data_IF_292186556038
#
_entry.id   IF_292186556038
#
_cell.length_a   1.000
_cell.length_b   1.000
_cell.length_c   1.000
_cell.angle_alpha   90.00
_cell.angle_beta   90.00
_cell.angle_gamma   90.00
#
_symmetry.space_group_name_H-M   'P 1'
#
loop_
_entity.id
_entity.type
_entity.pdbx_description
1 polymer ?
#
# COMPACT_ATOMS: atom_id res chain seq x y z
N UNK A 1 -6.45 96.67 -3.99
CA UNK A 1 -6.44 96.28 -5.32
C UNK A 1 -6.02 94.61 -5.69
N UNK A 2 -7.09 93.78 -5.99
CA UNK A 2 -7.04 92.37 -6.14
C UNK A 2 -6.23 92.17 -7.25
N UNK A 3 -5.20 91.17 -7.44
CA UNK A 3 -4.99 90.41 -8.65
C UNK A 3 -5.21 89.03 -8.50
N UNK A 4 -5.54 88.63 -8.94
CA UNK A 4 -6.01 86.72 -9.47
C UNK A 4 -4.50 86.30 -10.23
N UNK A 5 -4.19 85.36 -10.10
CA UNK A 5 -3.19 84.55 -10.56
C UNK A 5 -3.62 83.09 -10.91
N UNK A 6 -4.75 82.78 -11.98
CA UNK A 6 -5.06 81.24 -12.50
C UNK A 6 -3.34 80.44 -12.26
N UNK A 7 -3.26 79.34 -11.63
CA UNK A 7 -2.18 78.34 -12.16
C UNK A 7 -2.86 77.59 -12.54
N UNK A 8 -2.53 76.72 -14.11
CA UNK A 8 -2.56 75.65 -14.67
C UNK A 8 -2.43 74.50 -14.53
N UNK A 9 -2.36 73.50 -13.78
CA UNK A 9 -1.87 72.46 -13.18
C UNK A 9 -2.13 71.29 -14.32
N UNK A 10 -0.73 71.26 -15.09
CA UNK A 10 -0.87 69.96 -15.76
C UNK A 10 -0.48 68.65 -15.16
N UNK A 11 -1.28 67.93 -15.41
CA UNK A 11 -1.15 66.36 -14.80
C UNK A 11 -0.73 66.04 -15.69
N UNK A 12 0.68 65.27 -15.44
CA UNK A 12 1.55 64.13 -15.72
C UNK A 12 0.88 62.94 -15.12
N UNK A 13 -0.03 62.32 -15.92
CA UNK A 13 0.05 60.68 -15.76
C UNK A 13 1.29 60.07 -16.16
N UNK A 14 1.77 59.33 -14.64
CA UNK A 14 2.47 58.38 -14.73
C UNK A 14 1.92 57.20 -14.82
N UNK A 15 2.03 56.62 -16.23
CA UNK A 15 1.21 54.96 -15.97
C UNK A 15 1.92 54.09 -15.90
N UNK A 16 2.04 53.70 -14.48
CA UNK A 16 2.96 52.48 -13.51
C UNK A 16 2.19 51.52 -14.72
N UNK A 17 3.13 51.01 -15.67
CA UNK A 17 3.38 49.68 -15.98
C UNK A 17 3.31 48.71 -14.56
N UNK A 18 2.73 47.94 -14.38
CA UNK A 18 2.51 47.07 -13.37
C UNK A 18 3.36 45.68 -13.88
N UNK A 19 4.87 45.57 -13.46
CA UNK A 19 5.64 44.52 -13.93
C UNK A 19 4.27 43.25 -12.68
N UNK A 20 4.50 42.30 -13.62
CA UNK A 20 4.22 40.98 -13.05
C UNK A 20 5.20 40.61 -13.02
N UNK A 21 5.59 40.51 -11.33
CA UNK A 21 6.90 40.22 -10.54
C UNK A 21 6.47 38.36 -10.89
N UNK A 22 7.62 38.12 -11.33
CA UNK A 22 7.71 36.53 -11.42
C UNK A 22 6.85 35.55 -10.24
N UNK A 23 5.95 34.68 -10.37
CA UNK A 23 5.29 34.09 -9.28
C UNK A 23 6.19 33.97 -8.33
N UNK A 24 6.03 33.98 -6.95
CA UNK A 24 6.09 33.46 -5.76
C UNK A 24 5.63 32.50 -5.99
N UNK A 25 6.36 31.28 -5.84
CA UNK A 25 6.03 29.67 -6.14
C UNK A 25 4.71 29.33 -5.30
N UNK A 26 3.78 29.02 -5.59
CA UNK A 26 2.12 28.75 -4.90
C UNK A 26 3.01 28.19 -3.28
N UNK A 27 2.19 28.79 -2.55
CA UNK A 27 2.15 28.18 -1.33
C UNK A 27 1.79 27.02 -1.12
N UNK A 28 2.91 25.52 -0.78
CA UNK A 28 2.15 24.78 -0.60
C UNK A 28 1.61 24.36 0.74
N UNK A 29 0.23 23.66 1.19
CA UNK A 29 -0.08 22.98 1.93
C UNK A 29 -0.25 21.80 2.22
N UNK A 30 0.61 21.41 3.34
CA UNK A 30 0.72 19.84 3.43
C UNK A 30 -0.90 19.52 3.87
N UNK A 31 -0.92 18.39 2.87
CA UNK A 31 -2.16 17.17 3.50
C UNK A 31 -1.23 16.20 4.41
N UNK A 32 -1.83 16.27 5.52
CA UNK A 32 -1.19 15.74 6.64
C UNK A 32 -2.03 14.35 6.79
N UNK A 33 -0.28 13.59 6.54
CA UNK A 33 -0.43 12.01 6.73
C UNK A 33 -0.03 11.75 8.22
N UNK A 34 -1.21 11.15 8.87
CA UNK A 34 -0.99 10.66 10.12
C UNK A 34 -0.25 9.83 10.66
N UNK A 35 -0.37 8.54 9.93
CA UNK A 35 0.62 7.36 10.48
C UNK A 35 1.36 7.08 9.04
N UNK A 36 1.15 7.10 7.76
CA UNK A 36 2.06 7.01 6.70
C UNK A 36 3.44 7.87 6.73
N UNK A 37 4.23 7.23 7.14
CA UNK A 37 5.73 7.69 7.10
C UNK A 37 6.46 7.75 6.03
N UNK A 38 5.95 6.98 4.45
CA UNK A 38 6.33 6.76 3.19
C UNK A 38 6.46 7.71 2.22
N UNK A 39 5.33 8.61 2.33
CA UNK A 39 4.26 9.25 1.11
C UNK A 39 3.93 10.43 2.20
N UNK A 40 4.39 11.89 1.33
CA UNK A 40 4.16 13.43 1.70
C UNK A 40 3.60 13.83 0.49
N UNK A 41 2.40 14.30 0.74
CA UNK A 41 1.37 15.06 -0.08
C UNK A 41 1.97 16.30 0.44
N UNK A 42 1.81 17.32 -0.42
CA UNK A 42 1.77 18.65 -0.77
C UNK A 42 0.55 19.23 -1.50
N UNK A 43 -0.05 20.32 -1.43
CA UNK A 43 -1.47 20.67 -2.11
C UNK A 43 -1.10 22.36 -2.49
N UNK A 44 -1.28 22.35 -3.43
CA UNK A 44 -0.56 23.91 -4.18
C UNK A 44 -2.45 24.34 -4.81
N UNK A 45 -2.62 25.56 -5.05
CA UNK A 45 -3.98 25.67 -6.16
C UNK A 45 -3.94 25.09 -7.28
N UNK A 46 -2.77 24.75 -7.59
CA UNK A 46 -3.16 23.98 -8.99
C UNK A 46 -2.36 22.69 -9.62
N UNK A 47 -1.60 22.40 -8.47
CA UNK A 47 -1.20 21.10 -8.33
C UNK A 47 -1.08 20.31 -7.11
N UNK A 48 -1.24 18.99 -6.74
CA UNK A 48 -0.66 18.50 -6.18
C UNK A 48 0.86 17.61 -6.03
N UNK A 49 1.71 17.85 -4.93
CA UNK A 49 2.91 17.46 -5.58
C UNK A 49 2.92 15.79 -4.02
N UNK A 50 3.64 15.09 -4.60
CA UNK A 50 3.36 13.81 -4.12
C UNK A 50 5.06 12.92 -4.29
N UNK A 51 5.41 12.95 -2.91
CA UNK A 51 6.87 12.19 -2.59
C UNK A 51 6.88 10.46 -1.98
N UNK A 52 7.48 10.16 -2.85
CA UNK A 52 7.45 8.45 -1.80
C UNK A 52 8.76 8.39 -1.74
N UNK A 53 9.00 8.33 -0.31
CA UNK A 53 10.19 7.69 -0.09
C UNK A 53 10.76 6.35 -0.21
N UNK A 54 12.05 6.47 -0.49
CA UNK A 54 12.41 5.23 -0.85
C UNK A 54 12.60 4.46 0.27
N UNK A 55 12.15 3.12 0.44
CA UNK A 55 11.81 2.11 1.99
C UNK A 55 13.53 1.73 2.10
N UNK A 56 14.36 1.67 1.13
CA UNK A 56 15.47 0.38 1.26
C UNK A 56 16.53 1.73 1.18
N UNK A 57 16.50 3.10 0.99
CA UNK A 57 17.43 4.05 1.24
C UNK A 57 16.52 5.60 1.58
N UNK A 58 16.33 5.43 3.27
CA UNK A 58 15.44 6.37 3.55
C UNK A 58 16.10 7.90 3.70
N UNK A 59 17.16 8.07 3.03
CA UNK A 59 17.63 9.30 2.54
C UNK A 59 17.36 9.97 1.38
N UNK A 60 16.90 8.95 0.52
CA UNK A 60 16.38 9.31 -1.22
C UNK A 60 15.29 9.22 -0.88
N UNK A 61 14.46 10.17 -1.92
CA UNK A 61 12.80 10.16 -2.74
C UNK A 61 13.33 8.85 -3.40
N UNK A 62 12.24 7.92 -3.47
CA UNK A 62 11.86 7.13 -4.49
C UNK A 62 11.49 7.63 -5.94
N UNK A 63 10.33 8.23 -5.59
CA UNK A 63 9.06 8.85 -6.69
C UNK A 63 8.52 10.24 -6.55
N UNK A 64 8.77 11.13 -7.62
CA UNK A 64 8.09 12.72 -6.80
C UNK A 64 7.01 12.80 -8.06
N UNK A 65 5.98 12.53 -7.55
CA UNK A 65 4.63 12.75 -9.09
C UNK A 65 4.14 14.12 -9.06
N UNK A 66 3.57 15.00 -9.80
CA UNK A 66 2.73 16.48 -9.70
C UNK A 66 1.23 15.88 -9.72
N UNK A 67 0.59 15.79 -9.51
CA UNK A 67 -0.62 15.69 -9.93
C UNK A 67 -1.29 16.89 -10.09
N UNK A 68 -2.24 16.88 -11.23
CA UNK A 68 -2.51 18.02 -12.15
C UNK A 68 -4.30 17.32 -12.57
N UNK A 69 -5.42 18.41 -12.20
CA UNK A 69 -6.39 17.62 -12.98
C UNK A 69 -6.29 18.01 -14.60
N UNK A 70 -7.26 17.16 -15.06
CA UNK A 70 -7.96 16.40 -16.16
C UNK A 70 -8.42 17.99 -17.17
N UNK A 71 -9.10 18.68 -16.35
CA UNK A 71 -9.80 19.83 -16.92
C UNK A 71 -8.78 21.13 -16.67
N UNK A 72 -7.51 20.76 -16.00
CA UNK A 72 -7.27 22.23 -15.68
C UNK A 72 -6.11 22.50 -16.78
N UNK A 73 -5.57 23.34 -17.49
CA UNK A 73 -4.53 24.02 -17.81
C UNK A 73 -3.41 23.75 -17.12
N UNK A 74 -1.92 22.86 -18.07
CA UNK A 74 -1.30 22.65 -17.78
C UNK A 74 -0.27 23.78 -16.75
N UNK A 75 -0.02 24.37 -15.59
CA UNK A 75 0.76 25.37 -15.00
C UNK A 75 2.18 25.59 -15.67
N UNK A 76 2.85 27.12 -15.70
CA UNK A 76 4.07 27.04 -16.28
C UNK A 76 4.52 26.97 -14.55
N UNK A 77 5.77 26.02 -14.99
CA UNK A 77 6.98 25.98 -14.09
C UNK A 77 6.75 24.92 -13.04
N UNK A 78 5.55 24.31 -13.20
CA UNK A 78 5.74 23.07 -12.65
C UNK A 78 7.10 22.07 -12.24
N UNK A 79 6.66 21.80 -10.81
CA UNK A 79 8.08 21.47 -9.76
C UNK A 79 9.01 19.91 -10.99
N UNK A 80 9.89 19.69 -10.32
CA UNK A 80 10.52 18.51 -11.37
C UNK A 80 9.40 16.64 -10.68
N UNK A 81 9.62 16.11 -11.33
CA UNK A 81 8.71 15.02 -11.58
C UNK A 81 7.90 14.23 -12.38
N UNK A 82 6.85 13.08 -12.42
CA UNK A 82 6.07 12.68 -13.37
C UNK A 82 4.93 13.03 -13.14
N UNK A 83 4.22 14.13 -14.42
CA UNK A 83 3.56 14.31 -14.46
C UNK A 83 2.29 13.56 -14.34
N UNK A 84 1.06 13.47 -13.60
CA UNK A 84 0.52 12.48 -13.67
C UNK A 84 -1.28 13.48 -13.94
N UNK A 85 -2.10 12.75 -14.83
CA UNK A 85 -3.33 13.89 -15.01
C UNK A 85 -4.73 13.22 -14.33
N UNK A 86 -5.42 13.58 -12.99
CA UNK A 86 -6.03 12.98 -12.53
C UNK A 86 -7.55 13.54 -12.52
N UNK A 87 -8.39 12.62 -12.20
CA UNK A 87 -8.54 11.44 -12.08
C UNK A 87 -7.91 10.72 -13.25
N UNK A 88 -7.18 9.28 -12.96
CA UNK A 88 -7.41 8.53 -13.78
C UNK A 88 -8.18 7.68 -14.85
N UNK A 89 -8.37 7.91 -15.70
CA UNK A 89 -9.23 7.18 -15.89
C UNK A 89 -9.34 5.75 -16.30
N UNK A 90 -7.92 5.23 -16.54
CA UNK A 90 -7.73 4.18 -17.47
C UNK A 90 -6.23 3.35 -17.34
N UNK A 91 -6.80 2.35 -16.00
CA UNK A 91 -5.01 2.04 -15.04
C UNK A 91 -4.90 0.95 -15.61
N UNK A 92 -3.72 0.53 -15.69
CA UNK A 92 -3.20 -0.89 -15.67
C UNK A 92 -2.94 -1.13 -14.21
N UNK A 93 -3.22 -1.98 -13.57
CA UNK A 93 -2.95 -2.52 -12.54
C UNK A 93 -2.62 -4.21 -11.96
N UNK A 94 -1.35 -3.93 -11.58
CA UNK A 94 -0.41 -5.37 -11.24
C UNK A 94 -0.54 -6.20 -10.34
N UNK A 95 -1.03 -5.13 -9.13
CA UNK A 95 -1.45 -5.81 -8.03
C UNK A 95 -3.32 -6.60 -7.42
N UNK A 96 -3.53 -7.53 -7.12
CA UNK A 96 -4.98 -7.61 -6.89
C UNK A 96 -5.21 -6.94 -5.49
N UNK A 97 -4.12 -6.55 -4.81
CA UNK A 97 -4.28 -5.76 -3.70
C UNK A 97 -5.19 -4.14 -3.71
N UNK A 98 -4.15 -3.93 -5.15
CA UNK A 98 -4.75 -2.40 -5.35
C UNK A 98 -5.87 -2.65 -6.28
N UNK A 99 -6.40 -3.65 -7.08
CA UNK A 99 -7.76 -4.00 -7.28
C UNK A 99 -8.61 -3.65 -6.55
N UNK A 100 -8.68 -4.44 -5.10
CA UNK A 100 -9.70 -4.67 -4.31
C UNK A 100 -9.89 -3.50 -3.90
N UNK A 101 -8.67 -2.32 -3.09
CA UNK A 101 -8.76 -1.39 -2.75
C UNK A 101 -9.79 -0.17 -3.77
N UNK A 102 -9.23 -0.62 -5.24
CA UNK A 102 -10.29 -0.12 -6.42
C UNK A 102 -11.54 0.21 -6.05
N UNK A 103 -11.53 -1.26 -6.29
CA UNK A 103 -13.24 -1.62 -6.19
C UNK A 103 -13.82 -1.20 -4.76
N UNK A 104 -13.06 -1.12 -3.90
CA UNK A 104 -14.15 -0.27 -2.61
C UNK A 104 -13.69 1.03 -2.35
N UNK A 105 -13.02 1.78 -3.32
CA UNK A 105 -13.16 3.40 -3.89
C UNK A 105 -14.00 3.53 -4.14
N UNK A 106 -14.83 2.18 -4.88
CA UNK A 106 -15.68 2.67 -6.05
C UNK A 106 -15.14 3.41 -7.56
N UNK A 107 -13.94 2.81 -8.00
CA UNK A 107 -13.10 2.79 -8.92
C UNK A 107 -12.89 1.85 -9.76
N UNK A 108 -13.34 0.86 -9.81
CA UNK A 108 -13.26 -0.78 -10.63
C UNK A 108 -13.30 -0.70 -11.99
N UNK A 109 -14.32 0.41 -12.45
CA UNK A 109 -14.57 1.30 -13.31
C UNK A 109 -13.01 1.85 -14.34
N UNK A 110 -12.14 2.68 -13.53
CA UNK A 110 -11.17 3.00 -14.10
C UNK A 110 -9.86 2.20 -14.42
N UNK A 111 -9.52 0.66 -13.84
CA UNK A 111 -8.85 -0.09 -14.25
C UNK A 111 -9.17 -1.04 -15.49
N UNK A 112 -8.69 -0.53 -16.55
CA UNK A 112 -8.83 -1.03 -17.70
C UNK A 112 -7.81 -2.14 -18.50
N UNK A 113 -6.84 -2.38 -17.40
CA UNK A 113 -6.39 -3.78 -17.40
C UNK A 113 -5.45 -3.90 -16.45
N UNK A 114 -5.18 -5.26 -16.37
CA UNK A 114 -4.50 -5.99 -15.11
C UNK A 114 -3.28 -6.91 -15.41
N UNK A 115 -1.82 -7.09 -14.52
CA UNK A 115 -1.54 -8.30 -14.69
C UNK A 115 -1.77 -9.38 -13.96
N UNK A 116 -1.54 -10.67 -14.12
CA UNK A 116 -1.67 -12.13 -13.30
C UNK A 116 -2.89 -11.92 -12.38
N UNK A 117 -3.82 -12.31 -13.92
CA UNK A 117 -5.58 -12.54 -13.34
C UNK A 117 -5.73 -13.69 -12.76
N UNK A 118 -4.59 -14.75 -12.89
CA UNK A 118 -5.02 -16.15 -12.18
C UNK A 118 -4.89 -15.64 -10.67
N UNK A 119 -5.06 -14.38 -9.99
CA UNK A 119 -4.38 -14.22 -8.74
C UNK A 119 -5.57 -12.81 -8.23
N UNK A 120 -6.32 -12.88 -9.46
CA UNK A 120 -7.21 -11.75 -9.13
C UNK A 120 -8.38 -12.20 -8.45
N UNK A 121 -9.25 -12.67 -7.44
CA UNK A 121 -10.58 -13.25 -7.09
C UNK A 121 -11.86 -12.71 -7.39
N UNK A 122 -11.95 -10.87 -7.73
CA UNK A 122 -12.41 -10.10 -8.23
C UNK A 122 -13.22 -10.73 -9.24
N UNK A 123 -14.87 -11.06 -8.93
CA UNK A 123 -15.58 -11.36 -9.76
C UNK A 123 -15.81 -10.68 -11.41
N UNK A 124 -16.16 -8.89 -10.82
CA UNK A 124 -16.05 -7.75 -12.02
C UNK A 124 -15.24 -8.08 -12.37
N UNK A 125 -13.94 -8.42 -12.23
CA UNK A 125 -12.54 -8.29 -13.00
C UNK A 125 -12.65 -9.15 -13.65
N UNK A 126 -12.63 -10.67 -13.27
CA UNK A 126 -12.54 -11.97 -14.32
C UNK A 126 -13.58 -11.66 -14.93
N UNK A 127 -14.79 -11.18 -15.23
CA UNK A 127 -15.77 -11.27 -16.07
C UNK A 127 -15.34 -9.81 -17.22
N UNK A 128 -15.15 -8.98 -16.62
CA UNK A 128 -14.28 -7.81 -17.89
C UNK A 128 -13.18 -8.20 -18.47
N UNK A 129 -12.34 -8.99 -18.40
CA UNK A 129 -11.32 -9.79 -18.63
C UNK A 129 -11.85 -11.18 -19.60
N UNK A 130 -12.51 -11.71 -18.93
CA UNK A 130 -13.56 -12.80 -20.34
C UNK A 130 -14.10 -12.03 -21.22
N UNK A 131 -15.06 -11.06 -21.04
CA UNK A 131 -15.74 -10.33 -22.38
C UNK A 131 -14.77 -9.32 -23.00
N UNK A 132 -13.78 -9.19 -22.59
CA UNK A 132 -12.61 -8.19 -23.37
C UNK A 132 -12.85 -7.10 -23.21
N UNK A 133 -13.28 -6.69 -22.26
CA UNK A 133 -13.56 -5.12 -21.24
C UNK A 133 -12.12 -4.85 -20.65
N UNK A 134 -11.84 -5.74 -20.06
CA UNK A 134 -10.92 -5.10 -19.71
C UNK A 134 -9.29 -6.80 -20.03
N UNK A 135 -7.94 -6.07 -20.25
CA UNK A 135 -6.74 -6.00 -21.00
C UNK A 135 -6.25 -6.96 -19.95
N UNK A 136 -6.14 -8.45 -20.01
CA UNK A 136 -4.90 -9.27 -19.21
C UNK A 136 -3.90 -8.88 -20.32
N UNK A 137 -2.81 -8.06 -19.55
CA UNK A 137 -1.14 -7.93 -19.86
C UNK A 137 -0.26 -8.85 -19.51
N UNK A 138 -0.67 -10.31 -18.92
CA UNK A 138 -0.25 -11.54 -18.70
C UNK A 138 0.62 -11.25 -17.13
N UNK A 139 1.89 -11.63 -17.28
CA UNK A 139 2.27 -11.89 -16.14
C UNK A 139 3.33 -10.70 -15.43
N UNK A 140 2.73 -9.99 -14.30
CA UNK A 140 3.82 -9.12 -13.96
C UNK A 140 5.41 -8.95 -14.21
N UNK A 141 5.88 -9.95 -14.35
CA UNK A 141 7.82 -10.05 -14.40
C UNK A 141 7.97 -9.94 -15.62
N UNK A 142 7.38 -10.59 -16.74
CA UNK A 142 7.42 -9.95 -17.69
C UNK A 142 5.95 -9.94 -18.82
N UNK A 143 5.54 -8.65 -18.73
CA UNK A 143 3.92 -8.26 -19.27
C UNK A 143 4.09 -7.76 -20.87
N UNK A 144 2.96 -8.36 -21.56
CA UNK A 144 3.44 -8.27 -22.56
C UNK A 144 2.92 -6.19 -23.05
N UNK A 145 3.70 -6.11 -23.64
CA UNK A 145 4.37 -4.78 -23.36
C UNK A 145 3.10 -4.27 -25.38
N UNK A 146 2.87 -4.87 -25.80
CA UNK A 146 2.41 -5.00 -26.97
C UNK A 146 0.91 -4.71 -27.04
N UNK A 147 0.56 -5.39 -26.17
CA UNK A 147 -0.78 -5.22 -25.53
C UNK A 147 -1.12 -3.80 -24.53
N UNK A 148 -0.25 -4.02 -23.82
CA UNK A 148 0.13 -2.56 -23.33
C UNK A 148 -0.02 -1.24 -24.18
N UNK A 149 0.78 -1.34 -25.36
CA UNK A 149 1.11 -0.28 -26.10
C UNK A 149 -0.43 -0.17 -26.84
N UNK A 150 -1.04 -0.56 -27.09
CA UNK A 150 -2.68 -1.08 -27.91
C UNK A 150 -3.47 -0.26 -26.76
N UNK A 151 -3.23 -0.38 -25.38
CA UNK A 151 -4.43 -0.35 -24.45
C UNK A 151 -4.16 0.85 -24.67
N UNK A 152 -3.48 1.39 -24.30
CA UNK A 152 -3.11 3.25 -23.64
C UNK A 152 -3.84 3.43 -22.70
N UNK A 153 -2.90 2.96 -21.29
CA UNK A 153 -3.16 3.60 -20.07
C UNK A 153 -2.64 5.04 -19.65
N UNK A 154 -3.77 5.53 -19.05
CA UNK A 154 -3.10 7.29 -18.29
C UNK A 154 -1.76 6.46 -17.59
N UNK A 155 -1.71 5.66 -16.59
CA UNK A 155 -0.97 5.21 -15.53
C UNK A 155 -0.80 3.74 -15.53
N UNK A 156 0.41 3.34 -15.25
CA UNK A 156 0.25 2.16 -14.13
C UNK A 156 0.87 1.64 -13.07
N UNK A 157 -0.06 1.41 -12.27
CA UNK A 157 0.44 1.35 -10.85
C UNK A 157 0.93 -0.47 -10.56
N UNK A 158 2.01 -0.27 -9.69
CA UNK A 158 2.91 -1.42 -9.40
C UNK A 158 3.49 -1.03 -8.39
N UNK A 159 3.99 -2.41 -8.00
CA UNK A 159 4.81 -2.77 -6.27
C UNK A 159 6.34 -2.27 -6.80
N UNK A 160 6.90 -1.39 -6.48
CA UNK A 160 8.55 -1.28 -6.12
C UNK A 160 9.04 -2.26 -5.66
N UNK A 161 10.55 -3.30 -5.83
CA UNK A 161 11.26 -4.16 -5.36
C UNK A 161 12.46 -3.04 -5.54
N UNK A 162 13.89 -3.99 -4.09
CA UNK A 162 15.10 -3.35 -4.23
C UNK A 162 15.63 -3.45 -5.42
N UNK A 163 16.24 -3.28 -5.78
CA UNK A 163 17.27 -3.61 -7.41
C UNK A 163 16.44 -3.75 -8.16
N UNK A 164 15.21 -3.35 -8.70
CA UNK A 164 14.91 -3.53 -9.74
C UNK A 164 15.69 -3.40 -11.00
N UNK A 165 16.13 -2.49 -11.09
CA UNK A 165 17.25 -1.82 -11.80
C UNK A 165 16.30 -0.91 -13.19
N UNK A 166 15.26 -0.65 -12.40
CA UNK A 166 14.10 -0.26 -13.57
C UNK A 166 12.86 -1.30 -13.94
N UNK A 167 11.94 -0.19 -14.84
CA UNK A 167 10.73 -1.47 -15.51
C UNK A 167 11.06 -1.64 -16.79
N UNK A 168 12.22 -1.88 -16.94
CA UNK A 168 12.91 -2.11 -18.41
C UNK A 168 11.98 -1.49 -19.68
N UNK A 169 11.41 -2.19 -20.46
CA UNK A 169 10.47 -1.56 -21.75
C UNK A 169 9.54 -0.73 -21.04
N UNK A 170 8.61 -0.91 -20.07
CA UNK A 170 7.66 0.08 -19.70
C UNK A 170 8.18 1.16 -19.66
N UNK A 171 9.13 1.67 -19.26
CA UNK A 171 9.80 2.94 -18.72
C UNK A 171 9.90 3.72 -20.40
N UNK A 172 9.69 3.33 -21.05
CA UNK A 172 10.17 3.43 -22.68
C UNK A 172 8.88 3.98 -23.11
N UNK A 173 7.94 3.33 -22.80
CA UNK A 173 6.34 3.56 -23.07
C UNK A 173 6.10 5.58 -23.00
N UNK A 174 6.72 6.12 -21.83
CA UNK A 174 6.05 7.46 -21.88
C UNK A 174 5.25 7.44 -20.95
N UNK A 175 4.43 6.29 -20.08
CA UNK A 175 3.29 6.44 -19.47
C UNK A 175 3.66 6.30 -18.19
N UNK A 176 2.79 7.57 -17.03
CA UNK A 176 3.36 7.28 -15.74
C UNK A 176 3.38 5.98 -14.88
N UNK A 177 4.51 5.78 -14.44
CA UNK A 177 4.73 4.66 -13.25
C UNK A 177 4.41 5.47 -12.11
N UNK A 178 3.25 4.35 -11.62
CA UNK A 178 3.21 4.61 -10.49
C UNK A 178 3.42 3.68 -8.92
N UNK A 179 4.43 3.57 -8.82
CA UNK A 179 5.31 3.26 -7.27
C UNK A 179 4.33 2.65 -5.94
N UNK A 180 3.70 1.79 -6.02
CA UNK A 180 2.92 1.83 -4.49
C UNK A 180 3.60 0.74 -3.96
N UNK A 181 4.29 1.71 -2.63
CA UNK A 181 5.13 1.64 -2.13
C UNK A 181 4.63 1.29 -0.73
N UNK A 182 3.82 1.03 -0.33
CA UNK A 182 2.66 1.28 0.66
C UNK A 182 3.17 -0.16 1.69
N UNK A 183 3.50 -1.28 1.35
CA UNK A 183 3.60 -3.04 1.33
C UNK A 183 4.66 -2.96 2.21
N UNK A 184 5.98 -1.60 2.63
CA UNK A 184 6.62 -1.19 2.83
C UNK A 184 6.44 -0.27 3.91
N UNK A 185 5.49 0.50 4.01
CA UNK A 185 5.15 0.93 5.56
C UNK A 185 5.39 0.32 6.96
N UNK A 186 5.50 1.04 8.08
CA UNK A 186 6.21 0.75 8.68
C UNK A 186 5.16 0.33 10.20
N UNK A 187 3.74 0.74 9.73
CA UNK A 187 2.58 0.45 10.45
C UNK A 187 1.55 -0.01 9.82
N UNK A 188 0.64 -0.98 10.56
CA UNK A 188 -0.54 -1.17 9.43
C UNK A 188 -1.68 -0.29 9.04
N UNK A 189 -1.21 0.72 9.75
CA UNK A 189 -2.43 2.30 9.65
C UNK A 189 -1.98 2.91 8.85
N UNK A 190 -0.28 2.64 8.46
CA UNK A 190 0.64 4.01 7.71
C UNK A 190 0.52 3.01 6.11
N UNK A 191 -0.10 1.67 6.24
CA UNK A 191 -0.15 1.31 5.18
C UNK A 191 -1.91 1.80 4.37
N UNK A 192 -2.34 1.41 5.58
CA UNK A 192 -4.06 1.91 5.25
C UNK A 192 -4.56 3.45 4.81
N UNK A 193 -3.94 3.85 5.53
CA UNK A 193 -3.38 5.73 5.16
C UNK A 193 -2.96 6.06 3.19
N UNK A 194 -2.26 5.21 2.83
CA UNK A 194 -2.03 4.88 1.72
C UNK A 194 -3.39 5.34 0.69
N UNK A 195 -4.75 4.57 1.15
CA UNK A 195 -6.03 4.82 0.81
C UNK A 195 -6.37 6.21 0.06
N UNK A 196 -6.02 7.21 0.85
CA UNK A 196 -6.06 8.32 0.67
C UNK A 196 -5.46 9.41 -0.76
N UNK A 197 -3.94 8.22 -0.58
CA UNK A 197 -3.49 9.14 -2.17
C UNK A 197 -4.17 8.36 -3.47
N UNK A 198 -4.94 7.37 -3.36
CA UNK A 198 -5.50 6.59 -4.31
C UNK A 198 -6.52 7.07 -4.72
N UNK A 199 -7.20 7.81 -3.41
CA UNK A 199 -8.28 8.61 -3.82
C UNK A 199 -7.95 9.87 -4.26
N UNK A 200 -6.94 10.47 -4.15
CA UNK A 200 -6.15 11.78 -5.31
C UNK A 200 -6.35 10.93 -6.55
N UNK A 201 -6.21 9.95 -6.46
CA UNK A 201 -5.18 9.37 -8.08
C UNK A 201 -6.74 9.22 -9.00
N UNK A 202 -7.63 8.92 -8.22
CA UNK A 202 -8.70 8.32 -9.04
C UNK A 202 -10.11 9.08 -8.56
N UNK A 203 -9.93 10.00 -8.04
CA UNK A 203 -10.98 11.19 -7.80
C UNK A 203 -11.84 10.64 -6.74
N UNK A 204 -11.50 10.05 -5.66
CA UNK A 204 -12.22 9.33 -5.05
C UNK A 204 -11.66 9.48 -3.21
N UNK A 205 -11.18 10.89 -3.12
CA UNK A 205 -10.86 11.67 -2.10
C UNK A 205 -11.92 11.42 -0.74
N UNK A 206 -12.95 11.59 -1.33
CA UNK A 206 -14.13 11.84 -0.02
C UNK A 206 -13.80 10.18 0.56
N UNK A 207 -14.56 9.47 -0.36
CA UNK A 207 -14.45 7.69 -0.08
C UNK A 207 -13.12 7.47 0.68
N UNK A 208 -12.07 7.79 0.14
CA UNK A 208 -11.14 7.19 0.56
C UNK A 208 -10.62 7.52 2.11
N UNK A 209 -11.25 8.84 2.55
CA UNK A 209 -11.23 9.54 3.88
C UNK A 209 -12.33 8.96 4.59
N UNK A 210 -13.16 8.82 4.42
CA UNK A 210 -14.16 8.06 5.23
C UNK A 210 -13.80 6.62 5.04
N UNK A 211 -13.31 5.99 4.50
CA UNK A 211 -13.03 4.41 4.68
C UNK A 211 -11.76 4.25 5.81
N UNK A 212 -10.84 5.53 5.18
CA UNK A 212 -9.99 5.06 6.74
C UNK A 212 -9.92 5.73 7.76
N UNK A 213 -11.06 6.71 8.11
CA UNK A 213 -11.82 7.00 9.15
C UNK A 213 -12.11 5.94 9.67
N UNK A 214 -12.69 5.06 9.20
CA UNK A 214 -13.59 3.72 10.21
C UNK A 214 -12.46 3.23 10.19
N UNK A 215 -11.63 2.51 9.57
CA UNK A 215 -10.67 1.65 9.90
C UNK A 215 -9.82 2.26 11.11
N UNK A 216 -9.69 3.31 11.00
CA UNK A 216 -8.45 3.81 11.66
C UNK A 216 -9.03 3.74 12.90
N UNK A 217 -10.43 3.76 13.52
CA UNK A 217 -11.18 3.93 14.75
C UNK A 217 -11.39 2.70 14.97
N UNK A 218 -11.79 1.21 13.79
CA UNK A 218 -11.83 0.24 14.33
C UNK A 218 -10.58 -0.49 14.85
N UNK A 219 -9.63 -0.21 13.82
CA UNK A 219 -7.86 -0.48 14.84
C UNK A 219 -7.35 -0.70 15.64
N UNK A 220 -7.76 1.27 15.91
CA UNK A 220 -7.77 1.37 17.59
C UNK A 220 -8.48 0.87 18.66
N UNK A 221 -9.54 0.91 18.31
CA UNK A 221 -10.51 0.18 19.03
C UNK A 221 -10.00 -1.07 19.66
N UNK A 222 -9.56 -2.10 18.47
CA UNK A 222 -9.26 -3.68 18.20
C UNK A 222 -7.84 -3.26 19.71
N UNK A 223 -7.13 -2.38 19.36
CA UNK A 223 -5.83 -2.41 19.83
C UNK A 223 -5.92 -2.09 21.62
N UNK A 224 -6.96 -1.24 21.99
CA UNK A 224 -7.54 -1.22 23.08
C UNK A 224 -8.01 -2.30 24.11
N UNK A 225 -8.43 -2.63 23.40
CA UNK A 225 -8.73 -4.44 24.02
C UNK A 225 -7.50 -5.06 24.88
N UNK A 226 -6.40 -5.04 23.93
CA UNK A 226 -5.23 -5.48 24.64
C UNK A 226 -4.70 -4.71 25.07
N UNK A 227 -4.65 -3.54 25.67
CA UNK A 227 -4.12 -2.62 26.92
C UNK A 227 -3.82 -3.64 28.25
N UNK A 228 -5.07 -4.33 28.38
CA UNK A 228 -5.53 -4.66 29.65
C UNK A 228 -4.96 -6.48 29.85
N UNK A 229 -4.15 -6.82 28.71
CA UNK A 229 -3.99 -7.98 28.90
C UNK A 229 -2.86 -8.34 29.48
N UNK A 230 -2.87 -9.01 30.37
CA UNK A 230 -1.22 -9.30 31.34
C UNK A 230 -0.24 -10.16 30.22
N UNK A 231 -1.05 -11.40 30.06
CA UNK A 231 -0.53 -12.32 29.48
C UNK A 231 -0.13 -12.13 27.38
N UNK A 232 1.38 -12.08 27.45
CA UNK A 232 1.59 -11.74 26.45
C UNK A 232 2.45 -13.30 25.00
N UNK A 233 1.26 -14.04 24.77
CA UNK A 233 1.95 -15.03 23.98
C UNK A 233 3.10 -14.90 23.02
N UNK A 234 4.08 -15.53 22.96
CA UNK A 234 5.18 -15.62 21.86
C UNK A 234 4.35 -15.89 20.69
N UNK A 235 5.06 -15.75 19.55
CA UNK A 235 4.72 -15.72 17.81
C UNK A 235 5.61 -15.80 16.98
N UNK A 236 5.58 -16.81 16.37
CA UNK A 236 6.64 -17.16 15.16
C UNK A 236 5.62 -17.35 14.56
N UNK A 237 6.42 -16.75 13.09
CA UNK A 237 5.50 -16.31 11.78
C UNK A 237 5.93 -17.35 10.41
N UNK A 238 5.31 -17.69 9.43
CA UNK A 238 5.62 -18.24 8.42
C UNK A 238 6.08 -19.03 7.83
N UNK A 239 6.73 -19.74 6.60
CA UNK A 239 7.06 -20.87 6.61
C UNK A 239 8.31 -20.73 5.32
N UNK A 240 9.45 -21.87 6.00
CA UNK A 240 10.16 -22.42 5.05
C UNK A 240 10.14 -22.65 3.76
N UNK A 241 11.18 -21.48 2.88
CA UNK A 241 10.64 -21.45 1.93
C UNK A 241 12.17 -21.95 0.47
N UNK A 242 12.25 -22.86 -0.23
CA UNK A 242 13.47 -23.04 -0.29
C UNK A 242 14.48 -23.37 0.55
N UNK A 243 15.63 -22.75 0.59
CA UNK A 243 16.72 -22.69 1.63
C UNK A 243 16.62 -21.51 2.86
N UNK A 244 15.69 -20.67 2.39
CA UNK A 244 15.50 -19.61 3.39
C UNK A 244 14.06 -19.35 4.07
N UNK A 245 14.13 -19.03 5.51
CA UNK A 245 12.84 -18.94 6.01
C UNK A 245 12.46 -17.52 6.24
N UNK A 246 11.64 -16.97 5.37
CA UNK A 246 11.31 -15.37 5.22
C UNK A 246 10.23 -14.83 6.17
N UNK A 247 10.76 -14.03 7.42
CA UNK A 247 10.02 -13.63 8.49
C UNK A 247 9.36 -11.92 8.28
N UNK A 248 8.42 -12.05 8.62
CA UNK A 248 8.46 -10.39 9.22
C UNK A 248 9.61 -9.62 9.70
N UNK A 249 10.07 -8.53 9.48
CA UNK A 249 11.05 -7.78 10.28
C UNK A 249 10.23 -6.87 11.02
N UNK A 250 10.86 -6.98 12.16
CA UNK A 250 10.19 -6.08 13.62
C UNK A 250 9.33 -4.74 13.10
N UNK A 251 9.95 -3.83 12.21
CA UNK A 251 9.81 -2.21 12.11
C UNK A 251 8.31 -2.85 10.41
N UNK A 252 8.07 -4.10 10.21
CA UNK A 252 6.94 -4.28 8.80
C UNK A 252 5.83 -4.34 9.28
N UNK A 253 4.53 -3.97 8.33
CA UNK A 253 3.32 -4.13 8.69
C UNK A 253 2.59 -5.33 9.25
N UNK A 254 3.40 -6.33 9.47
CA UNK A 254 2.72 -7.63 9.35
C UNK A 254 3.97 -7.55 11.28
N UNK A 255 5.02 -7.63 11.23
CA UNK A 255 5.32 -7.55 12.37
C UNK A 255 5.22 -6.70 13.96
N UNK A 256 4.57 -5.62 13.16
CA UNK A 256 3.92 -4.64 13.97
C UNK A 256 2.57 -4.88 14.46
N UNK A 257 2.15 -5.65 13.63
CA UNK A 257 0.44 -6.19 13.92
C UNK A 257 0.08 -7.02 14.60
N UNK A 258 1.22 -8.12 14.81
CA UNK A 258 1.65 -8.83 15.95
C UNK A 258 1.99 -8.06 17.23
N UNK A 259 2.59 -7.47 17.70
CA UNK A 259 3.10 -6.72 18.74
C UNK A 259 1.66 -5.85 19.17
N UNK A 260 0.53 -5.33 18.36
CA UNK A 260 -0.46 -4.47 18.25
C UNK A 260 -0.99 -5.50 19.06
N UNK A 261 -1.66 -6.97 18.48
CA UNK A 261 -2.11 -7.76 19.03
C UNK A 261 -2.17 -8.15 20.24
N UNK A 262 -0.89 -7.58 21.05
CA UNK A 262 -0.42 -8.17 21.77
C UNK A 262 0.56 -9.37 22.25
N UNK A 263 1.01 -10.06 21.19
CA UNK A 263 1.68 -10.74 21.13
C UNK A 263 3.38 -10.00 21.24
N UNK A 264 4.37 -10.96 22.31
CA UNK A 264 5.41 -11.03 21.88
C UNK A 264 6.24 -11.96 20.53
N UNK A 265 6.60 -10.66 19.66
CA UNK A 265 6.66 -11.42 18.50
C UNK A 265 8.59 -11.35 18.30
N UNK A 266 8.70 -13.07 17.70
CA UNK A 266 10.25 -13.19 18.63
C UNK A 266 11.22 -12.00 17.51
N UNK A 267 10.91 -11.37 16.42
CA UNK A 267 11.84 -10.33 15.93
C UNK A 267 11.23 -8.91 15.86
N UNK A 268 10.43 -8.45 16.84
CA UNK A 268 10.21 -7.14 17.43
C UNK A 268 11.20 -6.25 17.12
N UNK A 269 12.21 -6.60 17.80
CA UNK A 269 13.50 -5.19 17.95
C UNK A 269 14.13 -5.39 16.39
N UNK A 270 14.02 -6.38 15.28
CA UNK A 270 14.45 -6.14 14.10
C UNK A 270 14.11 -4.59 13.52
N UNK A 271 14.95 -4.11 12.80
CA UNK A 271 14.42 -3.12 12.39
C UNK A 271 14.44 -2.79 10.54
N UNK A 272 14.25 -3.62 10.30
CA UNK A 272 13.52 -4.26 8.80
C UNK A 272 11.98 -4.00 8.93
N UNK A 273 11.68 -3.06 7.51
CA UNK A 273 9.96 -3.01 7.25
C UNK A 273 9.64 -3.82 6.39
N UNK A 274 10.65 -4.78 5.65
CA UNK A 274 10.46 -5.87 5.01
C UNK A 274 10.02 -7.37 5.46
N UNK A 275 10.41 -8.29 4.52
CA UNK A 275 10.76 -9.58 4.99
C UNK A 275 12.67 -9.67 5.35
N UNK A 276 12.86 -10.33 6.20
CA UNK A 276 14.13 -11.06 6.64
C UNK A 276 14.70 -12.37 6.08
N UNK A 277 15.61 -12.72 5.57
CA UNK A 277 15.52 -14.13 4.92
C UNK A 277 16.57 -14.76 6.41
N UNK A 278 16.14 -15.90 7.12
CA UNK A 278 16.95 -16.58 7.74
C UNK A 278 17.02 -18.05 7.96
N UNK A 279 18.19 -18.65 8.54
CA UNK A 279 18.16 -20.04 8.19
C UNK A 279 17.30 -20.71 9.45
N UNK A 280 16.81 -21.97 8.97
CA UNK A 280 15.70 -22.65 9.61
C UNK A 280 16.41 -23.16 11.13
N UNK A 281 17.17 -22.94 11.09
CA UNK A 281 18.61 -22.92 12.75
C UNK A 281 17.89 -21.88 13.32
N UNK A 282 18.29 -20.23 12.90
CA UNK A 282 18.16 -19.15 13.65
C UNK A 282 16.26 -19.22 13.70
N UNK A 283 15.73 -19.77 13.10
CA UNK A 283 14.52 -20.04 13.15
C UNK A 283 14.13 -20.83 14.93
N UNK A 284 14.26 -21.70 14.74
CA UNK A 284 13.93 -23.12 15.63
C UNK A 284 14.83 -22.32 16.81
N UNK A 285 16.09 -21.94 16.50
CA UNK A 285 16.97 -21.72 18.24
C UNK A 285 16.13 -20.70 18.61
N UNK A 286 15.37 -19.76 17.98
CA UNK A 286 14.67 -18.56 18.97
C UNK A 286 13.68 -18.99 19.26
N UNK A 287 12.51 -19.29 18.16
CA UNK A 287 11.10 -19.63 18.14
C UNK A 287 10.45 -21.35 18.67
N UNK A 288 11.54 -22.39 19.27
CA UNK A 288 11.30 -23.26 19.13
C UNK A 288 10.17 -23.31 20.30
N UNK A 289 9.80 -22.41 21.29
CA UNK A 289 9.42 -22.73 22.09
C UNK A 289 8.09 -21.37 22.66
N UNK A 290 7.62 -21.15 21.07
CA UNK A 290 6.86 -20.04 20.53
C UNK A 290 5.40 -20.50 21.30
N UNK A 291 4.59 -19.87 22.13
CA UNK A 291 3.46 -20.46 22.24
C UNK A 291 2.40 -20.64 20.97
N UNK A 292 2.44 -20.00 19.65
CA UNK A 292 1.57 -19.70 18.67
C UNK A 292 2.95 -19.62 17.62
N UNK A 293 2.10 -20.75 16.27
CA UNK A 293 2.82 -20.45 15.10
C UNK A 293 1.83 -19.72 13.90
N UNK A 294 1.83 -18.77 13.00
CA UNK A 294 0.77 -18.43 11.89
C UNK A 294 1.74 -18.20 10.56
N UNK A 295 1.28 -18.76 9.70
CA UNK A 295 1.51 -18.28 8.11
C UNK A 295 0.61 -18.17 7.51
N UNK A 296 1.07 -17.92 6.26
CA UNK A 296 -0.10 -17.83 5.10
C UNK A 296 0.08 -18.87 4.08
N UNK A 297 -0.74 -18.98 3.38
CA UNK A 297 -0.38 -20.34 2.50
C UNK A 297 -1.40 -20.48 0.95
N UNK A 298 -1.03 -20.80 0.11
CA UNK A 298 -2.06 -20.47 -1.58
C UNK A 298 -1.62 -22.03 -1.62
N UNK A 299 -3.01 -22.76 -1.70
CA UNK A 299 -3.37 -23.81 -1.90
C UNK A 299 -5.40 -24.30 -2.19
N UNK A 300 -5.55 -25.38 -2.89
CA UNK A 300 -6.70 -25.29 -3.46
C UNK A 300 -7.88 -26.24 -1.93
N UNK A 301 -6.54 -26.74 -1.07
CA UNK A 301 -7.55 -27.10 0.11
C UNK A 301 -6.57 -26.79 1.06
N UNK A 302 -7.07 -27.03 2.42
CA UNK A 302 -6.38 -26.63 4.06
C UNK A 302 -5.58 -27.44 4.27
N UNK A 303 -4.54 -26.79 4.48
CA UNK A 303 -3.32 -27.38 4.91
C UNK A 303 -3.27 -28.79 6.60
N UNK A 304 -3.28 -29.93 6.41
CA UNK A 304 -2.85 -29.84 7.95
C UNK A 304 -1.73 -30.16 8.39
N UNK A 305 -1.74 -30.65 9.75
CA UNK A 305 -0.26 -30.82 10.78
C UNK A 305 0.48 -32.02 9.82
N UNK A 306 -0.01 -33.05 9.56
CA UNK A 306 0.38 -34.33 9.10
C UNK A 306 0.93 -33.34 7.67
N UNK A 307 0.25 -32.81 6.49
CA UNK A 307 1.13 -32.47 5.81
C UNK A 307 2.10 -31.06 5.98
N UNK A 308 2.03 -30.53 6.76
CA UNK A 308 3.05 -29.46 6.99
C UNK A 308 4.26 -30.04 7.48
N UNK A 309 4.19 -31.39 8.65
CA UNK A 309 5.48 -32.18 8.66
C UNK A 309 5.89 -32.75 7.70
N UNK A 310 4.94 -33.49 7.10
CA UNK A 310 5.91 -33.63 5.30
C UNK A 310 6.42 -33.23 4.43
N UNK A 311 6.15 -31.76 4.30
CA UNK A 311 6.96 -30.73 3.91
C UNK A 311 8.29 -30.39 4.58
N UNK A 312 8.12 -30.39 5.87
CA UNK A 312 9.45 -30.37 6.56
C UNK A 312 9.19 -30.86 8.02
N UNK A 313 10.52 -32.17 7.96
CA UNK A 313 10.19 -33.15 9.23
C UNK A 313 10.22 -32.34 10.91
N UNK A 314 11.43 -31.35 10.58
CA UNK A 314 12.01 -30.60 11.88
C UNK A 314 10.98 -29.59 12.23
N UNK A 315 9.93 -29.25 11.74
CA UNK A 315 8.53 -28.68 12.14
C UNK A 315 7.73 -29.01 13.24
N UNK A 316 7.83 -30.26 13.27
CA UNK A 316 7.32 -31.35 14.52
C UNK A 316 8.72 -30.69 15.98
N UNK A 317 9.50 -30.02 15.93
CA UNK A 317 10.28 -29.73 16.62
C UNK A 317 9.75 -28.14 17.78
N UNK A 318 9.09 -27.35 17.36
CA UNK A 318 8.51 -26.45 17.55
C UNK A 318 7.22 -26.87 18.94
N UNK A 319 7.28 -26.07 19.76
CA UNK A 319 6.19 -25.98 21.01
C UNK A 319 4.83 -26.11 19.80
N UNK A 320 4.79 -24.93 19.48
CA UNK A 320 3.28 -24.68 18.56
C UNK A 320 2.84 -25.74 18.12
N UNK A 321 3.38 -26.47 16.90
CA UNK A 321 3.00 -27.56 16.56
C UNK A 321 2.98 -28.94 17.62
N UNK A 322 3.80 -29.32 18.63
CA UNK A 322 3.20 -30.01 19.21
C UNK A 322 2.14 -30.02 20.18
N UNK A 323 1.82 -28.73 20.66
CA UNK A 323 0.76 -28.43 21.09
C UNK A 323 -0.89 -27.90 20.66
N UNK A 324 0.06 -28.46 19.06
CA UNK A 324 -1.70 -27.90 17.99
C UNK A 324 -2.07 -26.07 18.11
N UNK A 325 -1.42 -25.83 18.49
CA UNK A 325 -1.57 -24.26 17.95
C UNK A 325 -0.38 -23.52 16.91
N UNK A 326 -1.47 -24.28 15.76
CA UNK A 326 -0.66 -23.64 14.55
C UNK A 326 -1.55 -22.93 13.34
N UNK A 327 -2.04 -22.05 13.35
CA UNK A 327 -2.72 -21.20 12.25
C UNK A 327 -1.91 -20.94 10.97
N UNK A 328 -3.00 -21.56 9.80
CA UNK A 328 -2.73 -21.23 8.92
C UNK A 328 -4.10 -20.39 8.00
N UNK A 329 -3.23 -19.54 7.33
CA UNK A 329 -4.19 -18.75 6.47
C UNK A 329 -4.19 -19.55 4.78
N UNK A 330 -5.09 -19.97 4.45
CA UNK A 330 -5.24 -20.28 2.66
C UNK A 330 -5.66 -19.00 2.26
N UNK A 331 -4.49 -18.36 1.39
CA UNK A 331 -4.91 -17.46 1.00
C UNK A 331 -5.43 -17.82 -0.40
N UNK A 332 -6.00 -19.11 -1.24
CA UNK A 332 -6.08 -19.75 -1.96
C UNK A 332 -7.68 -20.49 -1.74
N UNK A 333 -8.21 -19.77 -0.26
CA UNK A 333 -9.54 -20.10 0.01
C UNK A 333 -10.63 -18.81 0.32
N UNK A 334 -9.56 -17.80 0.94
CA UNK A 334 -9.86 -16.57 1.46
C UNK A 334 -8.99 -15.09 0.57
N UNK A 335 -10.05 -14.05 0.49
CA UNK A 335 -9.57 -13.33 -0.61
C UNK A 335 -8.27 -12.30 0.31
N UNK A 336 -7.78 -12.72 0.96
CA UNK A 336 -6.75 -12.39 1.96
C UNK A 336 -5.91 -10.96 1.27
N UNK A 337 -5.41 -11.20 0.28
CA UNK A 337 -4.56 -9.86 -0.40
C UNK A 337 -5.98 -8.90 -1.18
N UNK A 338 -7.04 -9.05 -1.25
CA UNK A 338 -7.90 -8.14 -1.73
C UNK A 338 -8.30 -7.57 -1.09
N UNK A 339 -8.85 -8.42 0.41
CA UNK A 339 -9.42 -7.35 1.40
C UNK A 339 -8.51 -7.09 2.57
N UNK A 340 -7.28 -7.59 3.39
CA UNK A 340 -6.50 -7.42 4.54
C UNK A 340 -5.42 -6.00 4.71
N UNK A 341 -5.11 -5.85 3.04
CA UNK A 341 -3.79 -4.78 3.41
C UNK A 341 -3.81 -3.67 3.52
N UNK A 342 -5.03 -3.25 3.24
CA UNK A 342 -5.61 -1.75 3.43
C UNK A 342 -6.56 -1.83 4.69
N UNK A 343 -7.22 -2.92 5.02
CA UNK A 343 -7.46 -3.40 6.23
C UNK A 343 -7.36 -3.92 7.29
N UNK A 344 -6.16 -3.55 8.22
CA UNK A 344 -5.30 -4.80 9.34
C UNK A 344 -6.30 -4.78 10.52
N UNK A 345 -7.68 -3.77 10.59
CA UNK A 345 -7.91 -4.01 11.66
C UNK A 345 -8.56 -5.88 11.46
N UNK A 346 -9.12 -6.22 10.58
CA UNK A 346 -9.76 -6.97 10.28
C UNK A 346 -8.87 -8.59 10.24
N UNK A 347 -7.52 -8.46 9.95
CA UNK A 347 -6.37 -9.69 10.46
C UNK A 347 -6.31 -9.30 12.47
N UNK A 348 -5.98 -8.34 12.60
CA UNK A 348 -6.01 -8.02 14.25
C UNK A 348 -7.44 -8.45 14.67
N UNK A 349 -8.51 -8.43 14.49
CA UNK A 349 -9.58 -8.86 15.33
C UNK A 349 -9.65 -10.61 14.72
N UNK A 350 -9.13 -10.92 13.67
CA UNK A 350 -8.77 -12.65 13.50
C UNK A 350 -7.69 -12.96 15.10
N UNK A 351 -6.74 -11.98 14.95
CA UNK A 351 -5.83 -12.52 15.64
C UNK A 351 -6.52 -12.46 17.61
N UNK A 352 -7.35 -12.04 17.27
CA UNK A 352 -7.63 -11.27 19.04
C UNK A 352 -8.54 -12.69 19.62
N UNK A 353 -9.35 -12.95 18.26
CA UNK A 353 -10.66 -13.93 18.42
C UNK A 353 -10.30 -15.05 18.13
N UNK A 354 -9.06 -15.22 17.63
CA UNK A 354 -8.53 -16.88 17.33
C UNK A 354 -8.42 -17.92 18.43
N UNK A 355 -8.07 -17.27 19.78
CA UNK A 355 -8.01 -18.26 20.44
C UNK A 355 -9.26 -19.21 20.47
N UNK A 356 -9.10 -20.60 20.61
CA UNK A 356 -9.53 -21.54 20.80
C UNK A 356 -10.79 -21.59 21.12
N UNK A 357 -11.65 -21.27 20.67
CA UNK A 357 -13.03 -21.58 21.18
C UNK A 357 -13.67 -22.80 21.11
N UNK A 358 -14.03 -23.43 22.20
CA UNK A 358 -14.20 -24.76 22.77
C UNK A 358 -15.47 -25.68 21.68
N UNK A 359 -15.81 -24.82 20.55
CA UNK A 359 -16.58 -24.99 19.64
C UNK A 359 -15.28 -25.85 18.67
N UNK A 360 -13.99 -24.77 18.32
CA UNK A 360 -13.52 -25.30 16.90
C UNK A 360 -12.55 -26.91 17.41
N UNK A 361 -12.76 -27.65 18.91
CA UNK A 361 -11.87 -28.55 18.82
C UNK A 361 -12.85 -29.84 18.66
N UNK A 362 -13.99 -29.91 17.95
CA UNK A 362 -14.63 -30.83 16.98
C UNK A 362 -14.66 -31.14 15.50
N UNK A 363 -13.25 -30.71 14.75
CA UNK A 363 -13.41 -30.72 13.27
C UNK A 363 -11.30 -31.08 13.65
N UNK A 364 -11.51 -31.98 14.32
CA UNK A 364 -10.09 -32.91 14.44
C UNK A 364 -10.25 -34.23 13.75
#
# INVERSE_FOLDING_TARGET
MRFWLLGLLLALGVGCKSRHSASAGDALSALRMEYAGRIRIDSSEHYILVRVQNPWDTARILHTYVLVGRETELPEGLPEGTLVRTPVEKALVYSSVHCGLLSELGAIDRIGGICDLQYIEIPEIQNRCASGRMVDAGNTMNPDIEKIIDFHPDAILLSPFENSGGYGRIEKLGIPVIECADYMETSPLGRSEWMRFFGLLFGKRRQADSLFTAVRADYLRLCDLVKSVNQRPTVISELKSGSAWYVPGGKSTTGRLYQDAGATYMWAEDEHSGSIPLSFETVFDRGQDADFWLFKYNRQQDKTLTELKSDYASYAGFRAFQTGQVYGCNSGQVPFYTETPFHPERLLDCLLYTSPSPRDKRQS
#
